data_IF_430513953720
#
_entry.id   IF_430513953720
#
_cell.length_a   1.000
_cell.length_b   1.000
_cell.length_c   1.000
_cell.angle_alpha   90.00
_cell.angle_beta   90.00
_cell.angle_gamma   90.00
#
_symmetry.space_group_name_H-M   'P 1'
#
loop_
_entity.id
_entity.type
_entity.pdbx_description
1 polymer ?
#
# COMPACT_ATOMS: atom_id res chain seq x y z
N UNK A 1 24.30 36.39 29.74
CA UNK A 1 23.83 35.32 30.26
C UNK A 1 22.07 35.28 30.06
N UNK A 2 20.94 36.53 30.40
CA UNK A 2 19.97 36.10 30.41
C UNK A 2 19.43 35.97 29.30
N UNK A 3 19.74 36.80 28.44
CA UNK A 3 19.26 36.76 27.05
C UNK A 3 19.58 35.63 25.62
N UNK A 4 21.29 34.88 26.23
CA UNK A 4 21.51 33.47 25.77
C UNK A 4 20.76 32.46 26.48
N UNK A 5 20.27 32.29 27.45
CA UNK A 5 19.27 31.36 28.12
C UNK A 5 17.97 31.29 27.45
N UNK A 6 17.70 32.85 27.41
CA UNK A 6 16.30 32.97 26.59
C UNK A 6 16.21 32.59 25.32
N UNK A 7 17.34 33.01 24.76
CA UNK A 7 17.46 32.23 22.99
C UNK A 7 17.40 30.90 22.94
N UNK A 8 18.51 30.38 24.30
CA UNK A 8 18.41 28.72 23.81
C UNK A 8 17.31 28.47 24.47
N UNK A 9 16.44 28.45 25.57
CA UNK A 9 15.26 27.64 25.80
C UNK A 9 13.66 27.89 24.53
N UNK A 10 13.96 29.60 24.11
CA UNK A 10 13.28 29.49 22.60
C UNK A 10 13.42 28.46 21.42
N UNK A 11 14.75 28.38 21.08
CA UNK A 11 15.11 27.77 20.10
C UNK A 11 15.04 26.28 20.62
N UNK A 12 15.04 25.64 21.63
CA UNK A 12 15.34 24.32 22.45
C UNK A 12 13.35 24.09 22.11
N UNK A 13 12.88 24.99 22.46
CA UNK A 13 11.07 24.75 22.42
C UNK A 13 10.58 24.44 20.86
N UNK A 14 11.12 25.61 20.18
CA UNK A 14 11.17 25.46 18.65
C UNK A 14 11.03 24.00 18.10
N UNK A 15 12.55 23.76 18.55
CA UNK A 15 13.31 21.74 17.99
C UNK A 15 12.15 21.08 18.45
N UNK A 16 11.60 21.31 19.98
CA UNK A 16 10.81 20.36 20.35
C UNK A 16 9.81 19.92 19.47
N UNK A 17 8.73 21.39 19.59
CA UNK A 17 8.07 21.41 18.71
C UNK A 17 7.92 20.84 17.20
N UNK A 18 8.60 21.19 16.92
CA UNK A 18 8.76 20.71 15.22
C UNK A 18 9.17 19.26 15.23
N UNK A 19 9.71 18.66 16.42
CA UNK A 19 10.00 17.08 16.49
C UNK A 19 8.48 16.51 16.19
N UNK A 20 7.60 16.98 17.03
CA UNK A 20 6.54 16.48 17.59
C UNK A 20 5.33 16.42 16.46
N UNK A 21 5.44 17.65 15.50
CA UNK A 21 4.67 18.13 14.33
C UNK A 21 4.69 16.69 12.98
N UNK A 22 6.66 16.38 13.44
CA UNK A 22 6.54 15.46 12.53
C UNK A 22 6.93 13.92 12.69
N UNK A 23 6.92 13.79 14.24
CA UNK A 23 6.50 12.67 14.43
C UNK A 23 4.65 11.98 14.24
N UNK A 24 4.02 13.17 14.58
CA UNK A 24 2.93 12.88 14.31
C UNK A 24 2.23 12.64 12.89
N UNK A 25 3.02 13.83 12.05
CA UNK A 25 2.73 13.50 10.29
C UNK A 25 3.48 12.25 9.95
N UNK A 26 4.05 11.48 10.58
CA UNK A 26 5.11 10.63 10.05
C UNK A 26 3.83 9.29 10.59
N UNK A 27 3.64 9.33 12.29
CA UNK A 27 2.58 8.75 12.31
C UNK A 27 0.69 8.53 11.38
N UNK A 28 0.43 9.36 11.20
CA UNK A 28 -0.69 9.44 10.29
C UNK A 28 -0.38 8.68 8.92
N UNK A 29 0.86 9.07 8.52
CA UNK A 29 1.27 8.84 6.89
C UNK A 29 0.76 7.19 7.14
N UNK A 30 1.28 6.29 7.81
CA UNK A 30 1.78 5.14 8.40
C UNK A 30 0.56 4.68 8.42
N UNK A 31 -0.60 5.21 9.33
CA UNK A 31 -1.85 4.77 9.30
C UNK A 31 -2.88 4.89 8.16
N UNK A 32 -2.18 5.52 6.97
CA UNK A 32 -2.86 5.69 5.80
C UNK A 32 -2.40 5.24 4.87
N UNK A 33 -0.93 4.83 4.87
CA UNK A 33 -0.56 3.36 4.21
C UNK A 33 -0.67 2.16 4.45
N UNK A 34 -1.07 1.77 6.05
CA UNK A 34 -1.48 0.63 6.06
C UNK A 34 -3.27 0.39 5.50
N UNK A 35 -3.89 1.48 5.38
CA UNK A 35 -5.26 1.60 5.20
C UNK A 35 -5.45 1.11 3.73
N UNK A 36 -4.10 2.01 3.06
CA UNK A 36 -4.46 1.52 1.55
C UNK A 36 -4.11 0.51 1.11
N UNK A 37 -3.37 -0.34 1.91
CA UNK A 37 -3.02 -1.92 1.53
C UNK A 37 -4.25 -2.93 1.98
N UNK A 38 -4.85 -2.31 3.43
CA UNK A 38 -5.81 -3.20 3.81
C UNK A 38 -6.95 -3.13 2.24
N UNK A 39 -7.32 -1.79 2.41
CA UNK A 39 -8.02 -1.69 0.91
C UNK A 39 -7.61 -2.33 -0.69
N UNK A 40 -6.33 -2.53 -0.63
CA UNK A 40 -5.96 -3.00 -1.58
C UNK A 40 -5.87 -4.57 -1.31
N UNK A 41 -5.92 -4.94 -0.75
CA UNK A 41 -6.33 -6.50 -0.24
C UNK A 41 -7.48 -6.93 -0.50
N UNK A 42 -8.30 -5.71 0.28
CA UNK A 42 -9.94 -6.53 -0.01
C UNK A 42 -10.54 -6.18 -1.55
N UNK A 43 -9.79 -5.43 -2.43
CA UNK A 43 -10.34 -5.58 -3.81
C UNK A 43 -9.50 -6.74 -4.29
N UNK A 44 -8.69 -7.10 -3.86
CA UNK A 44 -8.18 -8.33 -4.81
C UNK A 44 -8.69 -9.46 -3.96
N UNK A 45 -9.10 -9.74 -3.07
CA UNK A 45 -10.17 -10.91 -2.52
C UNK A 45 -11.35 -10.75 -3.07
N UNK A 46 -11.92 -9.45 -3.35
CA UNK A 46 -13.11 -9.16 -3.99
C UNK A 46 -13.27 -9.54 -5.50
N UNK A 47 -11.93 -9.52 -6.07
CA UNK A 47 -11.90 -10.30 -7.63
C UNK A 47 -11.95 -11.86 -7.75
N UNK A 48 -11.15 -12.43 -6.40
CA UNK A 48 -10.82 -13.62 -6.25
C UNK A 48 -12.62 -14.31 -6.15
N UNK A 49 -13.27 -13.65 -5.24
CA UNK A 49 -15.02 -14.17 -5.15
C UNK A 49 -15.39 -14.12 -6.13
N UNK A 50 -15.54 -12.86 -6.68
CA UNK A 50 -16.21 -12.58 -8.65
C UNK A 50 -15.54 -13.66 -9.44
N UNK A 51 -14.68 -13.64 -9.38
CA UNK A 51 -14.23 -15.13 -10.26
C UNK A 51 -14.63 -16.32 -9.66
N UNK A 52 -14.29 -16.85 -8.62
CA UNK A 52 -15.08 -18.13 -7.93
C UNK A 52 -16.34 -18.32 -8.77
N UNK A 53 -17.34 -16.96 -8.39
CA UNK A 53 -18.35 -17.02 -8.28
C UNK A 53 -18.88 -17.16 -10.27
N UNK A 54 -18.04 -16.67 -10.97
CA UNK A 54 -18.44 -16.53 -12.42
C UNK A 54 -17.97 -18.14 -13.31
N UNK A 55 -16.67 -18.42 -12.47
CA UNK A 55 -15.83 -19.55 -13.20
C UNK A 55 -15.32 -20.43 -11.93
N UNK A 56 -16.81 -21.28 -11.43
CA UNK A 56 -16.49 -22.64 -10.42
C UNK A 56 -14.95 -23.00 -10.48
N UNK A 57 -14.29 -23.53 -12.40
CA UNK A 57 -13.54 -24.56 -12.16
C UNK A 57 -12.00 -23.54 -12.05
N UNK A 58 -12.42 -22.16 -11.40
CA UNK A 58 -11.42 -21.38 -11.04
C UNK A 58 -10.75 -21.53 -9.37
N UNK A 59 -12.02 -21.98 -8.79
CA UNK A 59 -12.23 -21.58 -7.88
C UNK A 59 -11.12 -21.96 -6.72
N UNK A 60 -10.52 -23.05 -6.75
CA UNK A 60 -9.29 -23.70 -6.04
C UNK A 60 -8.07 -22.63 -6.62
N UNK A 61 -7.70 -21.46 -7.67
CA UNK A 61 -6.87 -20.97 -7.98
C UNK A 61 -7.12 -19.62 -7.43
N UNK A 62 -8.81 -18.69 -7.02
CA UNK A 62 -8.61 -17.98 -6.99
C UNK A 62 -9.27 -17.83 -5.17
N UNK A 63 -9.21 -18.89 -4.88
CA UNK A 63 -9.13 -19.31 -3.10
C UNK A 63 -7.74 -19.54 -2.95
N UNK A 64 -6.62 -19.99 -3.33
CA UNK A 64 -5.06 -19.44 -3.66
C UNK A 64 -4.58 -18.15 -2.64
N UNK A 65 -5.35 -17.11 -3.89
CA UNK A 65 -5.21 -16.22 -4.22
C UNK A 65 -5.44 -15.70 -2.70
N UNK A 66 -6.96 -15.68 -2.52
CA UNK A 66 -7.51 -15.10 -1.53
C UNK A 66 -6.84 -15.49 0.21
N UNK A 67 -6.37 -16.78 0.35
CA UNK A 67 -5.93 -17.36 1.25
C UNK A 67 -4.31 -16.74 1.71
N UNK A 68 -3.80 -15.89 0.54
CA UNK A 68 -2.32 -15.81 0.72
C UNK A 68 -2.36 -14.03 1.26
N UNK A 69 -2.48 -14.11 2.22
CA UNK A 69 -2.35 -11.79 2.91
C UNK A 69 -1.24 -11.38 2.60
N UNK A 70 -1.98 -9.88 2.07
CA UNK A 70 -1.23 -8.67 2.10
C UNK A 70 -0.25 -8.48 2.58
N UNK A 71 1.10 -8.72 2.95
CA UNK A 71 2.01 -8.03 3.86
C UNK A 71 3.00 -7.09 3.54
N UNK A 72 3.31 -5.90 4.34
CA UNK A 72 4.40 -5.05 4.14
C UNK A 72 5.52 -5.69 4.09
N UNK A 73 6.34 -5.88 2.66
CA UNK A 73 7.65 -6.51 2.79
C UNK A 73 7.70 -8.18 1.96
N UNK A 74 6.43 -8.48 2.29
CA UNK A 74 6.56 -10.42 1.65
C UNK A 74 5.05 -10.10 0.58
N UNK A 75 5.41 -9.50 -0.36
CA UNK A 75 4.39 -9.27 -1.73
C UNK A 75 4.56 -10.49 -2.28
N UNK A 76 5.33 -11.18 -2.67
CA UNK A 76 6.59 -12.23 -3.33
C UNK A 76 5.09 -13.58 -3.83
N UNK A 77 4.55 -13.75 -2.41
CA UNK A 77 3.76 -15.02 -2.16
C UNK A 77 2.45 -14.34 -3.09
N UNK A 78 1.47 -13.75 -2.59
CA UNK A 78 0.66 -12.97 -3.19
C UNK A 78 0.91 -12.51 -4.75
N UNK A 79 1.92 -12.07 -4.97
CA UNK A 79 2.28 -11.67 -6.21
C UNK A 79 2.10 -12.48 -7.24
N UNK A 80 2.64 -14.04 -6.80
CA UNK A 80 2.33 -15.02 -7.39
C UNK A 80 1.10 -15.69 -7.86
N UNK A 81 0.04 -15.86 -6.75
CA UNK A 81 -0.55 -16.31 -7.02
C UNK A 81 -1.95 -15.30 -7.66
N UNK A 82 -1.84 -14.09 -7.69
CA UNK A 82 -2.18 -13.28 -8.27
C UNK A 82 -1.75 -13.44 -9.69
N UNK A 83 -0.81 -13.12 -10.36
CA UNK A 83 -0.57 -13.64 -11.44
C UNK A 83 -1.34 -15.02 -12.01
N UNK A 84 -0.57 -16.28 -11.18
CA UNK A 84 -1.84 -17.41 -11.48
C UNK A 84 -3.29 -17.23 -12.13
N UNK A 85 -3.65 -16.52 -10.89
CA UNK A 85 -5.34 -16.19 -11.24
C UNK A 85 -5.46 -15.23 -12.36
N UNK A 86 -4.49 -14.27 -12.76
CA UNK A 86 -4.51 -13.46 -14.08
C UNK A 86 -4.45 -14.20 -15.08
N UNK A 87 -3.59 -15.09 -14.99
CA UNK A 87 -3.91 -15.89 -16.24
C UNK A 87 -4.50 -16.77 -16.62
N UNK A 88 -5.52 -17.17 -15.58
CA UNK A 88 -6.29 -18.25 -15.51
C UNK A 88 -7.58 -17.76 -15.93
N UNK A 89 -8.06 -16.31 -15.58
CA UNK A 89 -8.81 -15.99 -15.91
C UNK A 89 -8.90 -14.81 -17.18
N UNK A 90 -7.46 -14.32 -17.72
CA UNK A 90 -7.38 -14.07 -19.21
C UNK A 90 -7.27 -15.22 -20.34
N UNK A 91 -7.27 -16.85 -19.72
CA UNK A 91 -7.85 -17.90 -20.95
C UNK A 91 -8.82 -18.16 -21.23
N UNK A 92 -9.65 -17.78 -19.56
CA UNK A 92 -11.12 -18.22 -19.21
C UNK A 92 -12.45 -17.37 -20.27
N UNK A 93 -11.98 -15.68 -19.78
CA UNK A 93 -12.79 -15.17 -20.42
C UNK A 93 -12.29 -14.22 -21.35
N UNK A 94 -12.37 -14.31 -22.89
CA UNK A 94 -12.41 -13.69 -23.99
C UNK A 94 -12.70 -12.29 -24.04
N UNK A 95 -13.99 -12.16 -23.49
CA UNK A 95 -14.76 -11.01 -22.98
C UNK A 95 -14.98 -10.91 -21.43
N UNK A 96 -14.57 -9.52 -20.93
CA UNK A 96 -14.88 -9.78 -19.35
C UNK A 96 -16.40 -9.26 -19.53
N UNK A 97 -16.46 -9.84 -18.09
CA UNK A 97 -17.89 -9.71 -17.64
C UNK A 97 -18.40 -8.71 -17.11
N UNK A 98 -19.01 -7.09 -17.13
CA UNK A 98 -19.28 -6.28 -16.07
C UNK A 98 -18.99 -6.16 -14.55
N UNK A 99 -19.54 -7.19 -13.68
CA UNK A 99 -18.95 -7.27 -12.74
C UNK A 99 -17.47 -7.76 -12.43
N UNK A 100 -16.68 -8.43 -13.38
CA UNK A 100 -15.25 -8.26 -13.16
C UNK A 100 -14.00 -7.82 -13.73
N UNK A 101 -14.70 -6.48 -15.01
CA UNK A 101 -14.29 -5.74 -15.09
C UNK A 101 -14.36 -4.05 -14.46
N UNK A 102 -15.08 -4.28 -13.43
CA UNK A 102 -15.12 -3.13 -12.23
C UNK A 102 -14.40 -4.08 -11.15
N UNK A 103 -14.51 -4.99 -10.98
CA UNK A 103 -13.93 -5.38 -9.90
C UNK A 103 -12.22 -4.99 -10.13
N UNK A 104 -12.15 -5.27 -11.39
CA UNK A 104 -10.23 -5.28 -12.09
C UNK A 104 -10.02 -3.34 -12.04
N UNK A 105 -11.04 -2.64 -12.09
CA UNK A 105 -11.60 -1.29 -12.14
C UNK A 105 -10.70 -0.34 -10.92
N UNK A 106 -11.57 -1.13 -9.72
CA UNK A 106 -11.25 -0.80 -8.63
C UNK A 106 -9.56 -1.39 -7.81
N UNK A 107 -9.54 -2.56 -8.19
CA UNK A 107 -7.97 -3.16 -8.22
C UNK A 107 -7.01 -1.81 -8.96
N UNK A 108 -6.92 -1.87 -9.58
CA UNK A 108 -6.26 -0.61 -10.47
C UNK A 108 -5.76 0.93 -9.52
N UNK A 109 -7.53 1.53 -9.17
CA UNK A 109 -7.28 2.65 -8.14
C UNK A 109 -7.22 2.14 -7.14
N UNK A 110 -6.98 1.32 -6.19
CA UNK A 110 -6.39 1.03 -4.96
C UNK A 110 -5.10 1.10 -5.32
N UNK A 111 -4.59 -0.04 -6.66
CA UNK A 111 -2.52 -0.02 -6.30
C UNK A 111 -2.07 1.33 -6.46
N UNK A 112 -2.85 2.04 -7.35
CA UNK A 112 -2.27 3.26 -7.22
C UNK A 112 -2.41 4.45 -5.83
N UNK A 113 -3.31 4.23 -5.02
CA UNK A 113 -3.42 5.01 -4.01
C UNK A 113 -2.25 4.45 -2.73
N UNK A 114 -2.17 3.27 -2.94
CA UNK A 114 -1.17 2.13 -2.31
C UNK A 114 -0.04 2.63 -2.50
N UNK A 115 0.47 2.59 -3.91
CA UNK A 115 2.01 3.68 -4.20
C UNK A 115 1.94 5.21 -3.96
N UNK A 116 0.88 6.02 -4.09
CA UNK A 116 0.68 6.82 -3.80
C UNK A 116 1.40 7.18 -2.02
N UNK A 117 0.37 6.23 -1.37
CA UNK A 117 1.06 6.77 0.12
C UNK A 117 2.08 5.60 0.53
N UNK A 118 2.85 5.00 -0.36
CA UNK A 118 4.06 4.26 -0.23
C UNK A 118 5.26 5.84 -0.30
N UNK A 119 4.80 6.75 -1.71
CA UNK A 119 5.87 7.06 -2.28
C UNK A 119 5.84 8.51 -1.18
N UNK A 120 4.72 9.50 -0.61
CA UNK A 120 4.02 10.39 0.38
C UNK A 120 4.94 9.63 1.59
N UNK A 121 5.04 8.54 2.24
CA UNK A 121 5.91 8.24 3.76
C UNK A 121 7.25 7.79 3.23
N UNK A 122 8.24 7.41 1.87
CA UNK A 122 9.19 7.47 1.69
C UNK A 122 9.96 9.11 1.49
N UNK A 123 9.30 9.98 1.20
CA UNK A 123 9.70 11.20 0.75
C UNK A 123 9.41 11.90 1.99
N UNK A 124 9.09 11.86 2.81
CA UNK A 124 8.81 12.09 4.31
C UNK A 124 10.52 11.45 5.07
N UNK A 125 10.10 9.70 5.07
CA UNK A 125 11.02 9.29 6.00
C UNK A 125 12.48 9.67 5.20
N UNK A 126 13.11 10.05 3.89
CA UNK A 126 14.29 9.92 3.18
C UNK A 126 14.87 11.67 3.49
N UNK A 127 14.00 12.62 4.51
CA UNK A 127 14.75 13.85 4.62
C UNK A 127 15.66 13.86 5.55
N UNK A 128 16.69 14.74 5.64
CA UNK A 128 17.74 14.57 6.61
C UNK A 128 17.82 14.85 7.76
N UNK A 129 16.79 16.01 8.03
CA UNK A 129 16.31 16.33 9.51
C UNK A 129 15.40 15.39 10.01
N UNK A 130 14.65 14.33 9.18
CA UNK A 130 14.12 13.45 10.31
C UNK A 130 14.97 12.21 10.02
N UNK A 131 15.82 12.06 9.31
CA UNK A 131 16.85 11.08 9.85
C UNK A 131 17.64 11.37 10.84
N UNK A 132 18.53 12.36 10.94
CA UNK A 132 19.41 12.71 11.74
C UNK A 132 18.76 12.95 13.11
N UNK A 133 17.32 12.97 13.47
CA UNK A 133 16.75 13.11 14.95
C UNK A 133 16.00 11.78 14.91
N UNK A 134 16.22 11.01 13.88
CA UNK A 134 15.85 9.73 14.04
C UNK A 134 14.38 9.14 14.49
N UNK A 135 13.32 10.44 14.40
CA UNK A 135 12.52 10.62 14.17
C UNK A 135 11.15 9.26 13.12
N UNK A 136 12.03 8.88 12.26
CA UNK A 136 11.66 7.86 11.52
C UNK A 136 11.43 6.45 12.32
N UNK A 137 11.75 6.04 13.54
CA UNK A 137 11.95 5.14 14.20
C UNK A 137 12.94 3.95 13.06
N UNK A 138 12.89 2.64 13.84
CA UNK A 138 14.10 2.03 12.51
C UNK A 138 13.23 0.44 12.16
N UNK A 139 11.69 1.27 11.44
CA UNK A 139 10.69 0.18 10.90
C UNK A 139 11.59 0.16 9.44
N UNK A 140 11.45 -0.91 8.77
CA UNK A 140 11.78 -0.75 7.21
C UNK A 140 10.75 0.04 6.38
N UNK A 141 11.31 0.32 5.37
CA UNK A 141 10.64 1.72 3.73
C UNK A 141 9.78 -0.01 3.44
N UNK A 142 8.56 1.35 3.56
CA UNK A 142 7.36 0.87 2.70
C UNK A 142 7.93 0.22 1.27
N UNK A 143 7.22 -0.81 0.95
CA UNK A 143 7.88 -1.77 -0.55
C UNK A 143 6.45 -1.05 -1.23
N UNK A 144 6.89 -1.32 -2.78
CA UNK A 144 6.31 -1.11 -4.09
C UNK A 144 5.29 -2.42 -3.81
N UNK A 145 3.87 -2.51 -4.30
CA UNK A 145 3.56 -3.87 -4.85
C UNK A 145 3.45 -3.86 -6.20
N UNK A 146 4.03 -4.99 -7.11
CA UNK A 146 3.66 -4.66 -8.54
C UNK A 146 2.97 -5.74 -8.57
N UNK A 147 1.80 -5.29 -9.66
CA UNK A 147 0.39 -5.80 -10.28
C UNK A 147 1.10 -6.12 -11.72
N UNK A 148 0.93 -7.42 -11.80
CA UNK A 148 1.30 -8.20 -13.10
C UNK A 148 0.23 -7.56 -13.65
N UNK A 149 0.51 -7.17 -14.92
CA UNK A 149 -0.88 -6.13 -15.90
C UNK A 149 -1.58 -6.92 -15.90
N UNK A 150 -2.99 -6.47 -15.72
CA UNK A 150 -4.39 -7.03 -15.83
C UNK A 150 -4.86 -6.16 -17.03
N UNK A 151 -5.49 -7.35 -18.06
CA UNK A 151 -5.85 -6.48 -19.08
C UNK A 151 -6.91 -5.18 -19.00
N UNK A 152 -6.13 -4.27 -19.10
CA UNK A 152 -7.21 -2.88 -19.71
C UNK A 152 -7.98 -3.33 -20.46
N UNK A 153 -9.06 -3.13 -20.87
CA UNK A 153 -10.38 -3.14 -21.65
C UNK A 153 -10.36 -1.19 -21.92
N UNK A 154 -9.43 -0.66 -23.12
CA UNK A 154 -10.11 0.45 -23.70
C UNK A 154 -11.46 0.49 -24.01
#
# INVERSE_FOLDING_TARGET
>A
MAVELVVAIVALVLILMWAYFTAQRLNSLHIRTDAALAQLEATLDRRAAVVAALAPELEEVASRAESSELTQGHFETRSAHERELSIAVNERFAERPALLADAEGRIHLAHRFYNEAVSDTRSLRLRPLVRMFRLGGTAPLPEFFELSQLRITE
#
